data_IF_720320778023
#
_entry.id   IF_720320778023
#
_cell.length_a   1.000
_cell.length_b   1.000
_cell.length_c   1.000
_cell.angle_alpha   90.00
_cell.angle_beta   90.00
_cell.angle_gamma   90.00
#
_symmetry.space_group_name_H-M   'P 1'
#
loop_
_entity.id
_entity.type
_entity.pdbx_description
1 polymer ?
#
# COMPACT_ATOMS: atom_id res chain seq x y z
N UNK A 1 21.36 -30.57 31.06
CA UNK A 1 21.70 -29.71 30.70
C UNK A 1 21.83 -30.04 28.83
N UNK A 2 20.45 -30.33 28.15
CA UNK A 2 20.91 -30.73 26.59
C UNK A 2 20.62 -29.37 26.35
N UNK A 3 21.45 -28.17 25.51
CA UNK A 3 20.69 -26.95 24.93
C UNK A 3 20.63 -27.46 23.21
N UNK A 4 19.33 -27.32 23.24
CA UNK A 4 18.21 -27.52 22.30
C UNK A 4 19.01 -26.32 21.53
N UNK A 5 19.92 -26.82 21.10
CA UNK A 5 20.53 -26.21 19.35
C UNK A 5 19.02 -26.00 18.49
N UNK A 6 18.47 -24.53 18.48
CA UNK A 6 17.48 -24.34 17.44
C UNK A 6 18.44 -24.22 15.93
N UNK A 7 18.14 -25.14 15.34
CA UNK A 7 18.61 -25.03 13.92
C UNK A 7 18.15 -23.33 13.34
N UNK A 8 19.08 -22.81 13.33
CA UNK A 8 18.87 -21.59 12.98
C UNK A 8 18.42 -21.79 10.87
N UNK A 9 17.43 -21.20 10.86
CA UNK A 9 16.59 -21.38 9.27
C UNK A 9 17.86 -20.54 8.31
N UNK A 10 18.17 -21.71 7.36
CA UNK A 10 19.62 -21.60 6.40
C UNK A 10 18.49 -20.68 5.20
N UNK A 11 18.60 -19.63 4.91
CA UNK A 11 18.14 -19.00 3.49
C UNK A 11 18.87 -18.91 2.44
N UNK A 12 17.99 -19.43 1.72
CA UNK A 12 18.80 -19.15 0.37
C UNK A 12 18.13 -17.58 -0.68
N UNK A 13 19.28 -17.49 -1.73
CA UNK A 13 18.88 -16.17 -2.36
C UNK A 13 17.74 -15.60 -3.04
N UNK A 14 16.83 -17.52 -3.95
CA UNK A 14 15.84 -17.77 -3.98
C UNK A 14 14.19 -17.95 -2.83
N UNK A 15 14.50 -17.42 -1.89
CA UNK A 15 13.29 -16.92 -0.95
C UNK A 15 13.14 -15.83 -0.93
N UNK A 16 13.86 -14.42 -1.14
CA UNK A 16 13.17 -13.49 -1.79
C UNK A 16 13.09 -13.49 -3.17
N UNK A 17 11.78 -12.31 -3.78
CA UNK A 17 11.83 -11.67 -5.00
C UNK A 17 13.04 -10.94 -5.42
N UNK A 18 13.26 -11.69 -6.62
CA UNK A 18 14.10 -10.97 -7.73
C UNK A 18 14.56 -9.61 -7.37
N UNK A 19 15.84 -9.35 -7.33
CA UNK A 19 15.74 -8.08 -7.91
C UNK A 19 16.70 -7.71 -9.12
N UNK A 20 18.09 -8.69 -9.57
CA UNK A 20 18.38 -8.52 -11.09
C UNK A 20 18.11 -9.64 -11.39
N UNK A 21 18.51 -9.86 -12.79
CA UNK A 21 18.00 -10.64 -13.95
C UNK A 21 18.78 -12.15 -13.64
N UNK A 22 19.83 -11.98 -12.82
CA UNK A 22 20.66 -13.08 -12.37
C UNK A 22 19.66 -13.91 -11.55
N UNK A 23 19.25 -13.58 -10.55
CA UNK A 23 18.32 -13.91 -9.54
C UNK A 23 16.76 -14.36 -10.52
N UNK A 24 16.36 -13.51 -11.41
CA UNK A 24 15.29 -14.31 -12.45
C UNK A 24 15.59 -15.29 -12.99
N UNK A 25 16.53 -15.61 -13.10
CA UNK A 25 17.48 -16.96 -14.15
C UNK A 25 17.76 -17.81 -13.15
N UNK A 26 17.81 -17.62 -11.78
CA UNK A 26 17.85 -18.77 -10.84
C UNK A 26 16.40 -19.05 -10.47
N UNK A 27 15.51 -18.76 -10.98
CA UNK A 27 14.35 -19.26 -10.99
C UNK A 27 13.84 -19.76 -11.94
N UNK A 28 14.78 -20.22 -13.29
CA UNK A 28 14.31 -20.25 -14.38
C UNK A 28 13.34 -19.61 -14.99
N UNK A 29 13.17 -18.38 -14.57
CA UNK A 29 12.33 -17.36 -15.48
C UNK A 29 12.75 -17.22 -16.79
N UNK A 30 11.84 -17.14 -17.52
CA UNK A 30 12.71 -15.89 -19.17
C UNK A 30 11.95 -15.00 -18.89
N UNK A 31 10.79 -14.63 -18.55
CA UNK A 31 10.06 -13.54 -18.21
C UNK A 31 9.40 -12.68 -17.08
N UNK A 32 8.92 -11.91 -17.33
CA UNK A 32 8.43 -11.41 -15.41
C UNK A 32 7.00 -11.00 -15.84
N UNK A 33 6.04 -10.87 -15.34
CA UNK A 33 4.76 -10.61 -15.23
C UNK A 33 4.75 -9.04 -14.97
N UNK A 34 5.18 -8.91 -13.83
CA UNK A 34 5.18 -7.81 -13.17
C UNK A 34 6.44 -7.17 -12.00
N UNK A 35 7.09 -6.22 -12.68
CA UNK A 35 8.12 -5.46 -11.74
C UNK A 35 7.41 -4.08 -10.94
N UNK A 36 7.85 -4.40 -9.90
CA UNK A 36 7.53 -3.38 -8.79
C UNK A 36 8.59 -2.25 -8.65
N UNK A 37 8.93 -1.17 -8.80
CA UNK A 37 9.42 0.21 -8.35
C UNK A 37 9.40 0.82 -7.00
N UNK A 38 9.94 0.43 -6.10
CA UNK A 38 9.97 0.97 -4.78
C UNK A 38 10.98 2.45 -4.52
N UNK A 39 10.44 3.25 -3.82
CA UNK A 39 11.28 4.24 -3.08
C UNK A 39 12.10 3.83 -1.76
N UNK A 40 11.93 2.67 -1.27
CA UNK A 40 12.42 1.87 -0.27
C UNK A 40 13.03 0.94 -0.41
N UNK A 41 14.24 0.78 0.25
CA UNK A 41 15.25 -1.04 0.56
C UNK A 41 14.02 -1.76 0.58
N UNK A 42 14.54 -2.94 -0.36
CA UNK A 42 13.81 -3.91 -0.40
C UNK A 42 13.68 -5.15 1.22
N UNK A 43 12.92 -4.95 2.29
CA UNK A 43 12.84 -5.88 3.25
C UNK A 43 11.69 -6.83 2.75
N UNK A 44 11.86 -7.58 2.88
CA UNK A 44 10.85 -8.47 2.66
C UNK A 44 10.24 -9.03 4.13
N UNK A 45 9.28 -8.25 4.45
CA UNK A 45 8.20 -7.95 5.44
C UNK A 45 6.93 -7.78 5.42
N UNK A 46 6.33 -8.38 6.54
CA UNK A 46 4.59 -7.64 6.08
C UNK A 46 4.37 -6.36 6.32
N UNK A 47 4.97 -5.22 7.04
CA UNK A 47 5.24 -4.21 7.51
C UNK A 47 5.21 -3.21 5.92
N UNK A 48 6.46 -4.08 4.76
CA UNK A 48 6.84 -3.31 3.59
C UNK A 48 5.74 -3.18 2.69
N UNK A 49 5.18 -2.97 2.10
CA UNK A 49 3.84 -2.48 1.21
C UNK A 49 4.40 -3.04 -0.21
N UNK A 50 5.72 -2.49 -1.12
CA UNK A 50 6.14 -3.69 -1.86
C UNK A 50 6.33 -5.01 -1.70
N UNK A 51 7.04 -5.80 -0.52
CA UNK A 51 6.88 -7.16 0.01
C UNK A 51 5.72 -7.32 -0.24
N UNK A 52 4.58 -7.24 0.43
CA UNK A 52 3.33 -7.46 0.37
C UNK A 52 2.87 -7.59 -0.66
N UNK A 53 3.01 -6.87 -1.71
CA UNK A 53 2.19 -6.59 -2.81
C UNK A 53 2.60 -7.67 -3.66
N UNK A 54 4.30 -7.79 -3.41
CA UNK A 54 5.06 -9.04 -4.34
C UNK A 54 4.74 -10.37 -4.01
N UNK A 55 5.00 -10.51 -2.47
CA UNK A 55 4.48 -11.63 -2.33
C UNK A 55 2.99 -12.31 -2.60
N UNK A 56 2.26 -11.41 -2.35
CA UNK A 56 1.13 -11.96 -2.74
C UNK A 56 0.37 -12.13 -4.15
N UNK A 57 1.28 -11.30 -5.12
CA UNK A 57 1.20 -11.56 -6.79
C UNK A 57 1.37 -12.74 -6.99
N UNK A 58 2.66 -13.26 -6.23
CA UNK A 58 3.38 -14.51 -6.42
C UNK A 58 2.89 -15.57 -6.18
N UNK A 59 1.98 -15.46 -5.09
CA UNK A 59 1.00 -16.40 -4.55
C UNK A 59 0.55 -16.82 -5.05
N UNK A 60 0.02 -16.41 -6.32
CA UNK A 60 -1.18 -16.11 -7.81
C UNK A 60 -0.79 -16.39 -8.61
N UNK A 61 1.02 -16.98 -8.70
CA UNK A 61 1.50 -18.08 -9.58
C UNK A 61 2.15 -16.87 -10.63
N UNK A 62 2.12 -15.46 -10.36
CA UNK A 62 3.07 -14.16 -10.71
C UNK A 62 4.20 -14.55 -10.68
N UNK A 63 5.16 -14.42 -12.22
CA UNK A 63 6.59 -13.99 -12.13
C UNK A 63 6.86 -12.35 -11.52
N UNK A 64 7.43 -12.27 -10.35
CA UNK A 64 7.13 -10.61 -9.73
C UNK A 64 8.64 -10.28 -9.30
N UNK A 65 8.71 -9.13 -9.66
CA UNK A 65 10.76 -8.51 -9.54
C UNK A 65 10.12 -6.89 -8.69
N UNK A 66 11.58 -6.85 -7.78
CA UNK A 66 11.48 -5.71 -7.06
C UNK A 66 12.53 -5.01 -7.44
N UNK A 67 12.24 -3.62 -7.84
CA UNK A 67 13.39 -2.90 -8.30
C UNK A 67 13.05 -1.80 -7.69
N UNK A 68 14.38 -1.56 -6.02
CA UNK A 68 14.13 -1.05 -4.99
C UNK A 68 14.75 0.06 -4.68
N UNK A 69 14.50 1.20 -4.77
CA UNK A 69 15.52 2.59 -4.66
C UNK A 69 16.41 2.20 -6.36
N UNK A 70 15.65 2.47 -7.59
CA UNK A 70 16.36 3.05 -8.98
C UNK A 70 16.75 3.96 -9.34
N UNK A 71 18.20 4.27 -9.13
CA UNK A 71 19.03 5.11 -9.75
C UNK A 71 18.32 6.04 -10.80
N UNK A 72 18.11 7.41 -10.35
CA UNK A 72 17.40 8.19 -11.38
C UNK A 72 18.01 9.33 -12.33
N UNK A 73 18.98 9.31 -11.81
CA UNK A 73 20.22 10.75 -11.89
C UNK A 73 21.35 9.52 -13.37
N UNK A 74 21.30 8.24 -13.20
CA UNK A 74 22.19 8.29 -14.36
C UNK A 74 21.62 7.81 -15.59
N UNK A 75 22.44 6.89 -16.53
CA UNK A 75 22.31 6.29 -17.13
C UNK A 75 20.72 5.71 -17.20
N UNK A 76 19.55 5.31 -16.34
CA UNK A 76 18.55 4.38 -15.85
C UNK A 76 18.58 3.18 -16.51
N UNK A 77 19.89 2.71 -15.97
CA UNK A 77 20.16 1.03 -15.97
C UNK A 77 19.10 0.63 -15.42
N UNK A 78 18.98 0.73 -14.13
CA UNK A 78 17.94 0.23 -12.89
C UNK A 78 16.59 -0.03 -13.81
N UNK A 79 16.41 1.04 -14.34
CA UNK A 79 14.93 0.57 -15.44
C UNK A 79 14.50 0.23 -15.93
N UNK A 80 16.02 -0.23 -16.58
CA UNK A 80 16.48 -1.13 -18.07
C UNK A 80 16.66 -2.71 -17.40
N UNK A 81 17.09 -2.67 -16.20
CA UNK A 81 17.73 -4.07 -16.32
C UNK A 81 17.09 -5.14 -16.13
N UNK A 82 15.99 -5.47 -16.08
CA UNK A 82 14.83 -6.31 -15.85
C UNK A 82 13.81 -6.60 -17.10
N UNK A 83 14.17 -5.75 -18.04
CA UNK A 83 13.66 -5.70 -19.15
C UNK A 83 12.23 -5.00 -19.43
N UNK A 84 10.98 -5.65 -20.05
CA UNK A 84 9.39 -5.19 -20.44
C UNK A 84 8.95 -6.24 -19.53
N UNK A 85 8.20 -6.08 -18.40
CA UNK A 85 7.41 -6.89 -18.24
C UNK A 85 5.84 -7.16 -18.72
N UNK A 86 5.10 -8.33 -18.62
CA UNK A 86 4.39 -9.37 -18.94
C UNK A 86 2.81 -8.11 -19.28
N UNK A 87 2.41 -7.61 -17.90
CA UNK A 87 1.40 -7.18 -17.11
C UNK A 87 0.99 -5.64 -17.39
N UNK A 88 2.30 -5.27 -16.10
CA UNK A 88 2.66 -4.10 -15.83
C UNK A 88 3.82 -3.87 -14.94
N UNK A 89 4.12 -2.35 -14.82
CA UNK A 89 4.96 -1.71 -14.09
C UNK A 89 4.00 -1.54 -12.79
N UNK A 90 4.38 -1.87 -11.39
CA UNK A 90 3.86 -1.83 -10.37
C UNK A 90 4.67 -0.26 -9.68
N UNK A 91 4.27 0.71 -9.34
CA UNK A 91 5.17 2.13 -8.38
C UNK A 91 4.62 2.30 -7.50
N UNK A 92 5.35 2.55 -6.32
CA UNK A 92 5.55 3.22 -4.69
C UNK A 92 6.31 4.04 -4.21
N UNK A 93 6.27 4.83 -3.88
CA UNK A 93 6.77 6.03 -3.02
C UNK A 93 7.76 4.97 -1.94
N UNK A 94 7.19 4.09 -0.97
CA UNK A 94 7.67 3.62 -0.27
C UNK A 94 6.93 3.08 1.07
N UNK A 95 6.70 2.88 1.89
CA UNK A 95 6.19 2.95 3.42
C UNK A 95 5.67 4.54 3.64
N UNK A 96 6.20 5.24 3.58
CA UNK A 96 5.84 6.58 3.91
C UNK A 96 5.94 7.51 2.40
N UNK A 97 5.02 8.72 2.78
CA UNK A 97 5.07 9.90 1.53
C UNK A 97 6.44 9.98 1.38
N UNK A 98 6.87 10.73 0.57
CA UNK A 98 8.61 10.77 0.03
C UNK A 98 8.65 12.09 0.81
N UNK A 99 7.92 13.22 0.90
CA UNK A 99 8.54 14.50 0.99
C UNK A 99 8.11 14.40 2.78
N UNK A 100 7.24 13.76 3.72
CA UNK A 100 7.46 13.69 4.84
C UNK A 100 8.41 12.62 4.96
N UNK A 101 8.90 11.91 4.37
CA UNK A 101 10.15 10.98 5.23
C UNK A 101 11.50 11.97 5.07
N UNK A 102 12.03 12.80 3.53
CA UNK A 102 12.85 13.34 3.22
C UNK A 102 12.63 14.89 4.23
N UNK A 103 11.57 15.79 4.37
CA UNK A 103 11.42 16.79 5.05
C UNK A 103 10.83 16.38 6.33
N UNK A 104 11.28 17.12 7.58
CA UNK A 104 10.54 18.09 8.66
C UNK A 104 9.72 18.96 8.59
N UNK A 105 8.38 18.81 9.03
CA UNK A 105 7.41 20.13 9.11
C UNK A 105 7.77 21.25 9.28
N UNK A 106 9.25 21.51 9.19
CA UNK A 106 9.52 23.06 9.19
C UNK A 106 10.49 22.70 8.07
N UNK A 107 9.80 22.29 7.09
CA UNK A 107 10.67 21.94 5.75
C UNK A 107 12.34 21.95 5.36
N UNK A 108 12.83 21.53 6.71
CA UNK A 108 14.08 21.44 6.88
C UNK A 108 14.27 19.81 6.17
N UNK A 109 15.79 19.59 5.31
CA UNK A 109 15.84 18.39 5.49
C UNK A 109 16.28 16.98 5.93
N UNK A 110 15.75 16.37 6.30
CA UNK A 110 16.40 15.36 7.13
C UNK A 110 17.54 14.51 7.52
N UNK A 111 18.48 14.47 8.35
CA UNK A 111 19.60 13.89 8.20
C UNK A 111 19.61 12.36 7.76
N UNK A 112 18.30 11.52 8.21
CA UNK A 112 18.41 10.26 8.02
C UNK A 112 17.20 9.81 7.16
N UNK A 113 17.01 8.66 6.15
CA UNK A 113 16.60 8.42 5.48
C UNK A 113 16.08 6.75 6.46
N UNK A 114 15.32 6.74 7.12
CA UNK A 114 15.26 5.40 7.85
C UNK A 114 14.84 4.36 6.93
N UNK A 115 14.26 4.07 5.68
CA UNK A 115 14.01 3.44 4.90
C UNK A 115 15.10 3.18 4.14
N UNK A 116 16.28 3.42 3.78
CA UNK A 116 17.42 3.42 3.03
C UNK A 116 18.60 2.60 3.74
N UNK A 117 19.30 2.01 2.95
CA UNK A 117 20.96 1.55 3.82
C UNK A 117 21.60 2.18 4.62
N UNK A 118 21.97 2.02 5.59
CA UNK A 118 22.56 2.63 6.68
C UNK A 118 22.56 4.83 6.85
N UNK A 119 20.51 4.20 6.50
CA UNK A 119 20.51 5.57 7.06
C UNK A 119 20.30 6.57 6.23
N UNK A 120 20.93 6.66 4.52
CA UNK A 120 20.83 7.81 3.91
C UNK A 120 20.12 8.35 3.14
N UNK A 121 19.95 9.63 3.66
CA UNK A 121 19.20 10.33 3.17
C UNK A 121 19.57 10.42 1.34
N UNK A 122 18.13 10.76 0.49
CA UNK A 122 18.57 11.55 -0.56
C UNK A 122 18.90 10.19 -1.62
N UNK A 123 18.81 9.34 -1.41
CA UNK A 123 18.41 7.52 -2.09
C UNK A 123 17.47 7.67 -3.03
N UNK A 124 16.57 8.37 -2.68
CA UNK A 124 15.30 8.67 -3.56
C UNK A 124 14.80 9.92 -4.40
N UNK A 125 14.07 10.33 -5.18
CA UNK A 125 13.67 11.54 -5.73
C UNK A 125 12.56 12.27 -4.67
N UNK A 126 12.39 13.56 -5.17
CA UNK A 126 11.39 14.06 -4.32
C UNK A 126 9.97 13.42 -5.51
N UNK A 127 8.95 12.94 -4.75
CA UNK A 127 7.86 12.27 -5.51
C UNK A 127 7.90 11.22 -6.59
N UNK A 128 8.79 10.08 -5.57
CA UNK A 128 8.94 8.86 -6.69
C UNK A 128 7.98 8.46 -7.30
N UNK A 129 6.71 8.72 -6.58
CA UNK A 129 5.71 7.91 -7.45
C UNK A 129 5.36 8.64 -8.99
N UNK A 130 5.79 10.44 -9.43
CA UNK A 130 5.75 11.02 -9.99
C UNK A 130 7.09 10.09 -11.04
N UNK A 131 8.46 10.25 -10.38
CA UNK A 131 9.39 10.51 -11.31
C UNK A 131 9.79 9.18 -11.98
N UNK A 132 9.69 8.22 -11.12
CA UNK A 132 9.45 6.91 -11.44
C UNK A 132 8.98 6.52 -12.89
N UNK A 133 7.55 6.92 -12.77
CA UNK A 133 6.24 7.02 -13.70
C UNK A 133 6.69 6.92 -14.87
N UNK A 134 7.25 8.57 -14.70
CA UNK A 134 7.69 9.39 -16.17
C UNK A 134 8.73 8.86 -16.67
N UNK A 135 9.92 8.19 -15.63
CA UNK A 135 11.25 7.64 -16.80
C UNK A 135 10.39 6.06 -17.19
N UNK A 136 9.67 5.14 -16.48
CA UNK A 136 9.05 4.09 -17.15
C UNK A 136 8.09 4.30 -18.08
N UNK A 137 7.30 5.24 -18.16
CA UNK A 137 6.05 5.66 -19.84
C UNK A 137 7.27 6.19 -20.97
N UNK A 138 8.49 6.81 -20.80
CA UNK A 138 9.33 7.45 -21.76
C UNK A 138 10.30 6.27 -21.98
N UNK A 139 10.20 4.98 -21.37
CA UNK A 139 11.20 4.09 -21.82
C UNK A 139 10.56 2.70 -22.39
N UNK A 140 8.88 2.82 -22.07
CA UNK A 140 8.47 1.95 -22.29
C UNK A 140 7.15 2.53 -22.51
N UNK A 141 6.28 3.33 -23.26
CA UNK A 141 5.60 4.12 -23.38
C UNK A 141 3.92 3.50 -23.84
N UNK A 142 4.35 2.14 -24.16
CA UNK A 142 2.99 0.92 -24.26
C UNK A 142 2.84 0.04 -22.97
N UNK A 143 3.47 -0.07 -22.02
CA UNK A 143 3.40 -0.72 -20.57
C UNK A 143 2.67 0.18 -19.64
N UNK A 144 1.41 -0.47 -19.30
CA UNK A 144 0.71 0.20 -18.17
C UNK A 144 2.12 0.06 -17.03
N UNK A 145 1.40 1.40 -16.36
CA UNK A 145 2.00 2.25 -14.94
C UNK A 145 0.93 2.10 -14.45
N UNK A 146 1.19 0.89 -12.94
CA UNK A 146 0.31 0.99 -11.95
C UNK A 146 0.69 2.26 -10.32
N UNK A 147 0.00 2.72 -9.83
CA UNK A 147 0.24 3.51 -8.78
C UNK A 147 -0.36 2.82 -7.37
N UNK A 148 0.56 2.69 -6.32
CA UNK A 148 0.06 2.20 -5.43
C UNK A 148 0.90 2.93 -4.28
N UNK A 149 0.02 2.69 -2.69
CA UNK A 149 0.99 3.40 -1.31
C UNK A 149 0.02 4.34 -1.32
N UNK A 150 0.87 4.73 0.01
CA UNK A 150 0.43 6.17 0.68
C UNK A 150 0.56 7.23 0.08
N UNK A 151 1.54 7.79 -0.98
CA UNK A 151 1.46 8.75 -1.62
C UNK A 151 0.63 9.18 -3.07
N UNK A 152 0.40 8.00 -3.28
CA UNK A 152 -0.21 8.31 -4.31
C UNK A 152 -2.07 8.06 -3.69
N UNK A 153 -1.95 7.37 -3.03
CA UNK A 153 -3.47 7.53 -2.87
C UNK A 153 -3.79 9.01 -1.75
N UNK A 154 -2.65 9.86 -1.42
CA UNK A 154 -3.36 10.77 -0.66
C UNK A 154 -3.47 11.70 -1.55
N UNK A 155 -2.93 11.87 -3.02
CA UNK A 155 -2.65 12.34 -4.02
C UNK A 155 -3.57 11.96 -5.34
N UNK A 156 -4.68 11.69 -5.05
CA UNK A 156 -5.65 11.03 -6.52
C UNK A 156 -5.93 11.94 -7.00
N UNK A 157 -6.72 13.14 -6.23
CA UNK A 157 -7.19 14.08 -6.33
C UNK A 157 -6.84 15.42 -6.00
N UNK A 158 -6.86 16.75 -6.55
CA UNK A 158 -6.79 17.74 -6.46
C UNK A 158 -6.43 17.94 -4.74
N UNK A 159 -5.14 18.24 -4.64
CA UNK A 159 -4.62 18.24 -3.06
C UNK A 159 -3.58 19.13 -2.97
N UNK A 160 -3.32 20.09 -1.87
CA UNK A 160 -2.90 20.96 -1.44
C UNK A 160 -1.47 20.45 -1.03
N UNK A 161 -0.12 20.48 -2.13
CA UNK A 161 1.00 20.12 -1.05
C UNK A 161 1.74 21.60 -0.97
N UNK A 162 2.15 20.89 0.50
CA UNK A 162 2.60 21.96 1.94
C UNK A 162 3.89 22.20 1.20
N UNK A 163 4.64 21.81 0.44
CA UNK A 163 6.56 21.70 0.68
C UNK A 163 6.17 22.92 -0.90
N UNK A 164 5.20 22.73 -1.14
CA UNK A 164 5.78 23.72 -2.97
C UNK A 164 4.47 24.98 -2.36
N UNK A 165 3.95 24.71 -1.41
CA UNK A 165 2.36 25.89 -1.13
C UNK A 165 1.58 26.12 -1.69
N UNK A 166 1.31 24.76 -2.50
CA UNK A 166 0.14 25.18 -3.63
C UNK A 166 -1.03 24.05 -3.87
N UNK A 167 -1.87 24.19 -4.57
CA UNK A 167 -2.77 23.24 -5.27
C UNK A 167 -1.98 22.43 -6.53
N UNK A 168 -1.63 21.20 -6.35
CA UNK A 168 -1.65 20.44 -7.45
C UNK A 168 -2.66 19.67 -7.75
N UNK A 169 -3.03 19.21 -9.28
CA UNK A 169 -3.64 18.15 -9.81
C UNK A 169 -3.50 16.62 -9.26
N UNK A 170 -4.21 15.58 -9.89
CA UNK A 170 -4.07 14.68 -9.56
C UNK A 170 -2.94 13.96 -9.94
N UNK A 171 -2.46 12.80 -8.84
CA UNK A 171 -0.80 12.55 -9.82
C UNK A 171 -1.47 11.44 -10.59
N UNK A 172 -2.49 11.56 -11.30
CA UNK A 172 -2.64 10.15 -12.12
C UNK A 172 -1.96 11.47 -13.63
N UNK A 173 -2.61 12.81 -13.84
CA UNK A 173 -1.64 13.89 -14.45
C UNK A 173 -0.71 14.53 -14.38
N UNK A 174 -0.25 14.21 -13.45
CA UNK A 174 1.13 14.68 -12.99
C UNK A 174 1.93 13.97 -13.34
N UNK A 175 1.50 12.19 -13.13
CA UNK A 175 3.01 11.48 -13.28
C UNK A 175 2.51 9.91 -14.99
N UNK A 176 1.25 10.71 -15.24
CA UNK A 176 1.10 9.89 -16.61
C UNK A 176 0.64 8.30 -16.45
N UNK A 177 0.40 8.38 -15.20
CA UNK A 177 0.04 6.62 -14.93
C UNK A 177 -1.27 6.23 -15.33
N UNK A 178 -1.35 5.08 -15.70
CA UNK A 178 -3.06 4.60 -16.33
C UNK A 178 -3.57 4.40 -15.43
N UNK A 179 -3.26 3.51 -14.18
CA UNK A 179 -4.29 3.07 -12.90
C UNK A 179 -3.53 3.98 -11.87
N UNK A 180 -4.37 3.88 -10.53
CA UNK A 180 -3.77 4.40 -9.44
C UNK A 180 -4.93 3.58 -8.33
N UNK A 181 -4.20 2.82 -7.64
CA UNK A 181 -4.86 1.56 -6.21
C UNK A 181 -4.40 2.48 -5.47
N UNK A 182 -5.74 2.77 -4.34
CA UNK A 182 -5.47 3.57 -3.09
C UNK A 182 -5.56 2.57 -1.92
N UNK A 183 -5.23 3.07 -0.88
CA UNK A 183 -5.42 2.44 0.10
C UNK A 183 -4.64 1.04 0.34
N UNK A 184 -5.37 -0.09 1.18
CA UNK A 184 -4.90 -1.06 1.45
C UNK A 184 -5.03 -2.15 0.04
N UNK A 185 -3.96 -2.24 -0.73
CA UNK A 185 -3.84 -2.40 -2.06
C UNK A 185 -4.11 -4.23 -2.43
N UNK A 186 -4.48 -4.57 -1.45
CA UNK A 186 -4.56 -6.25 -1.68
C UNK A 186 -5.73 -6.67 -2.77
N UNK A 187 -6.58 -6.53 -2.27
CA UNK A 187 -8.10 -7.12 -3.18
C UNK A 187 -8.08 -5.77 -4.28
N UNK A 188 -8.02 -4.71 -4.77
CA UNK A 188 -7.71 -4.51 -6.14
C UNK A 188 -6.81 -5.09 -7.07
N UNK A 189 -5.45 -5.09 -6.50
CA UNK A 189 -4.54 -5.68 -7.14
C UNK A 189 -4.55 -6.75 -7.69
N UNK A 190 -5.27 -7.91 -6.60
CA UNK A 190 -5.48 -9.04 -7.09
C UNK A 190 -6.53 -9.41 -8.18
N UNK A 191 -7.52 -8.66 -8.07
CA UNK A 191 -8.65 -8.91 -9.23
C UNK A 191 -8.13 -7.93 -10.47
N UNK A 192 -7.06 -7.12 -10.22
CA UNK A 192 -6.77 -6.60 -11.74
C UNK A 192 -6.18 -7.37 -11.88
N UNK A 193 -4.98 -8.41 -11.80
CA UNK A 193 -4.21 -9.18 -12.05
C UNK A 193 -4.65 -10.33 -12.62
N UNK A 194 -5.73 -10.58 -11.69
CA UNK A 194 -6.81 -11.78 -12.27
C UNK A 194 -7.31 -11.32 -14.01
N UNK A 195 -7.77 -10.20 -13.86
CA UNK A 195 -8.65 -9.79 -15.29
C UNK A 195 -7.43 -9.38 -16.55
N UNK A 196 -6.67 -8.89 -16.14
CA UNK A 196 -5.75 -9.04 -16.99
C UNK A 196 -4.59 -10.26 -17.46
N UNK A 197 -5.01 -11.35 -16.57
CA UNK A 197 -4.50 -13.07 -16.99
C UNK A 197 -5.58 -13.29 -18.37
N UNK A 198 -7.19 -13.22 -17.40
CA UNK A 198 -8.10 -13.86 -18.68
C UNK A 198 -8.16 -13.22 -19.68
N UNK A 199 -8.17 -11.85 -19.45
CA UNK A 199 -8.04 -11.34 -21.14
C UNK A 199 -6.88 -11.88 -22.05
N UNK A 200 -5.45 -12.37 -21.57
CA UNK A 200 -4.81 -12.85 -22.55
C UNK A 200 -5.07 -14.17 -22.78
N UNK A 201 -5.38 -14.93 -22.52
CA UNK A 201 -5.83 -16.18 -22.41
C UNK A 201 -6.68 -16.36 -23.18
N UNK A 202 -7.80 -15.50 -24.07
CA UNK A 202 -8.60 -15.38 -24.61
C UNK A 202 -8.29 -14.94 -26.19
N UNK A 203 -6.70 -14.25 -26.15
CA UNK A 203 -6.44 -13.80 -27.14
C UNK A 203 -5.25 -15.02 -27.80
N UNK A 204 -4.85 -15.30 -29.23
CA UNK A 204 -4.22 -16.32 -29.88
C UNK A 204 -2.85 -15.53 -29.74
N UNK A 205 -1.82 -15.87 -29.02
CA UNK A 205 -0.29 -15.56 -29.07
C UNK A 205 -0.03 -14.64 -29.48
N UNK A 206 0.95 -13.48 -28.63
CA UNK A 206 1.78 -12.09 -28.61
C UNK A 206 1.06 -11.25 -29.08
N UNK A 207 0.29 -10.92 -28.21
CA UNK A 207 -0.05 -9.03 -27.82
C UNK A 207 -0.17 -8.90 -26.63
N UNK A 208 0.73 -8.31 -26.20
CA UNK A 208 0.96 -7.67 -24.87
C UNK A 208 -0.10 -6.35 -24.70
N UNK A 209 -0.69 -6.64 -23.11
CA UNK A 209 -1.75 -5.79 -22.72
C UNK A 209 -1.10 -4.16 -23.38
N UNK A 210 -2.02 -3.79 -24.19
CA UNK A 210 -2.47 -2.63 -24.62
C UNK A 210 -2.95 -1.99 -23.34
N UNK A 211 -2.37 -0.44 -23.41
CA UNK A 211 -2.96 0.62 -22.20
C UNK A 211 -4.52 0.56 -22.26
N UNK A 212 -5.17 0.72 -23.51
CA UNK A 212 -6.76 0.30 -23.57
C UNK A 212 -7.18 -0.96 -22.83
N UNK A 213 -6.73 -1.88 -22.11
CA UNK A 213 -7.32 -3.29 -21.44
C UNK A 213 -7.18 -3.30 -20.51
N UNK A 214 -6.83 -1.84 -19.86
CA UNK A 214 -7.19 -1.73 -18.15
C UNK A 214 -8.41 -1.65 -17.79
N UNK A 215 -8.79 -3.12 -16.87
CA UNK A 215 -10.28 -2.59 -16.09
C UNK A 215 -10.40 -1.35 -15.11
N UNK A 216 -11.40 -0.65 -15.61
CA UNK A 216 -11.44 0.79 -14.95
C UNK A 216 -12.70 0.20 -14.22
N UNK A 217 -13.47 -0.44 -14.08
CA UNK A 217 -14.48 -0.63 -12.82
C UNK A 217 -14.10 -1.60 -11.47
N UNK A 218 -13.12 -1.95 -11.29
CA UNK A 218 -12.48 -2.03 -10.09
C UNK A 218 -12.64 -1.32 -9.05
N UNK A 219 -13.12 -1.82 -7.95
CA UNK A 219 -13.48 -0.82 -6.84
C UNK A 219 -11.91 -0.54 -5.76
N UNK A 220 -12.23 0.59 -5.67
CA UNK A 220 -10.61 1.34 -4.84
C UNK A 220 -9.14 1.46 -5.86
N UNK A 221 -9.89 1.94 -7.05
CA UNK A 221 -8.61 2.21 -8.20
C UNK A 221 -9.60 3.38 -8.45
N UNK A 222 -8.07 4.80 -9.61
CA UNK A 222 -8.53 6.50 -9.93
C UNK A 222 -7.64 6.01 -11.36
N UNK A 223 -8.71 6.60 -12.20
CA UNK A 223 -8.35 6.76 -13.47
C UNK A 223 -8.62 7.73 -14.20
N UNK A 224 -8.14 8.07 -15.35
CA UNK A 224 -8.28 9.56 -16.13
C UNK A 224 -9.33 9.02 -17.27
N UNK A 225 -10.24 9.91 -17.25
CA UNK A 225 -11.32 10.17 -19.09
C UNK A 225 -11.00 10.99 -19.57
N UNK A 226 -10.83 11.16 -20.73
CA UNK A 226 -10.63 12.59 -21.84
C UNK A 226 -11.47 12.86 -22.21
N UNK A 227 -12.61 14.02 -21.88
CA UNK A 227 -13.77 14.66 -22.13
C UNK A 227 -13.76 15.18 -23.68
N UNK A 228 -12.51 15.04 -24.95
CA UNK A 228 -12.55 15.39 -25.88
C UNK A 228 -12.82 14.15 -27.01
N UNK A 229 -13.67 13.61 -27.64
CA UNK A 229 -13.88 12.86 -28.89
C UNK A 229 -13.39 11.53 -29.35
N UNK A 230 -12.56 11.30 -28.50
CA UNK A 230 -12.26 9.89 -28.55
C UNK A 230 -13.55 9.46 -28.28
N UNK A 231 -14.20 8.69 -29.44
CA UNK A 231 -15.41 7.53 -28.56
C UNK A 231 -15.41 6.74 -28.50
N UNK A 232 -15.67 6.78 -27.16
CA UNK A 232 -15.50 5.43 -26.08
C UNK A 232 -15.77 4.32 -26.94
N UNK A 233 -14.73 3.50 -27.31
CA UNK A 233 -15.06 2.16 -27.61
C UNK A 233 -16.56 1.46 -26.69
N UNK A 234 -16.89 1.15 -27.44
CA UNK A 234 -18.69 0.14 -26.74
C UNK A 234 -18.65 -0.51 -25.20
N UNK A 235 -16.94 0.31 -25.04
CA UNK A 235 -16.88 -0.57 -23.25
C UNK A 235 -16.76 0.52 -22.02
N UNK A 236 -17.00 1.67 -22.85
CA UNK A 236 -16.58 3.08 -22.04
C UNK A 236 -17.45 4.06 -21.33
N UNK A 237 -19.15 3.43 -21.69
CA UNK A 237 -20.26 3.40 -20.46
C UNK A 237 -20.11 2.51 -19.57
N UNK A 238 -19.11 2.74 -18.32
CA UNK A 238 -19.35 1.79 -17.32
C UNK A 238 -21.07 2.12 -17.14
N UNK A 239 -21.61 1.26 -17.44
CA UNK A 239 -22.59 1.42 -16.09
C UNK A 239 -22.24 1.17 -15.14
N UNK A 240 -22.97 2.09 -13.66
CA UNK A 240 -22.65 2.08 -12.23
C UNK A 240 -23.13 0.77 -11.92
N UNK A 241 -22.10 -0.27 -11.48
CA UNK A 241 -22.40 -1.16 -10.53
C UNK A 241 -23.13 -0.54 -9.32
N UNK A 242 -22.64 0.68 -8.76
CA UNK A 242 -23.47 1.27 -7.64
C UNK A 242 -24.71 1.87 -8.02
N UNK A 243 -25.43 1.38 -7.09
CA UNK A 243 -27.02 2.19 -7.41
C UNK A 243 -27.13 4.10 -6.36
N UNK A 244 -25.62 4.23 -6.02
CA UNK A 244 -25.47 5.52 -5.64
C UNK A 244 -25.48 6.90 -6.28
N UNK A 245 -25.66 7.43 -6.32
CA UNK A 245 -25.18 9.15 -7.44
C UNK A 245 -23.61 9.26 -7.02
N UNK A 246 -22.69 9.83 -7.95
CA UNK A 246 -22.09 10.27 -8.15
C UNK A 246 -21.54 11.48 -7.44
N UNK A 247 -21.00 11.21 -6.51
CA UNK A 247 -19.95 12.59 -6.12
C UNK A 247 -19.67 13.74 -7.16
N UNK A 248 -19.30 14.77 -7.29
CA UNK A 248 -19.10 15.26 -8.19
C UNK A 248 -18.26 16.60 -7.42
N UNK A 249 -16.98 16.60 -7.16
CA UNK A 249 -16.38 17.60 -6.74
C UNK A 249 -16.13 18.73 -7.83
N UNK A 250 -15.58 20.08 -7.22
CA UNK A 250 -15.08 21.29 -7.72
C UNK A 250 -14.16 20.75 -8.41
N UNK A 251 -14.05 21.67 -9.56
CA UNK A 251 -12.51 21.04 -10.32
C UNK A 251 -11.55 22.04 -10.45
N UNK A 252 -10.28 21.71 -10.63
CA UNK A 252 -9.25 21.78 -10.03
C UNK A 252 -8.86 23.66 -10.62
N UNK A 253 -9.76 24.08 -11.55
CA UNK A 253 -9.39 24.97 -11.60
C UNK A 253 -10.37 26.12 -10.89
N UNK A 254 -11.49 25.66 -10.58
CA UNK A 254 -12.26 26.45 -9.65
C UNK A 254 -11.41 26.38 -8.03
N UNK A 255 -11.22 25.36 -7.72
CA UNK A 255 -10.35 25.29 -6.25
C UNK A 255 -9.04 26.24 -6.46
N UNK A 256 -8.29 26.41 -7.62
CA UNK A 256 -7.14 27.54 -7.87
C UNK A 256 -8.15 28.76 -7.22
N UNK A 257 -8.70 29.60 -7.79
CA UNK A 257 -9.58 30.51 -7.43
C UNK A 257 -10.07 30.92 -6.19
N UNK A 258 -10.51 29.57 -5.61
CA UNK A 258 -11.45 29.35 -4.62
C UNK A 258 -11.05 28.79 -3.45
N UNK A 259 -10.39 28.94 -2.39
CA UNK A 259 -10.43 28.00 -1.58
C UNK A 259 -11.52 27.75 -0.59
N UNK A 260 -12.56 27.95 -0.86
CA UNK A 260 -13.20 27.52 0.10
C UNK A 260 -14.23 26.21 -0.90
N UNK A 261 -13.99 26.30 -2.27
CA UNK A 261 -14.36 24.96 -2.59
C UNK A 261 -13.39 23.98 -2.90
N UNK A 262 -11.87 24.01 -2.36
CA UNK A 262 -11.32 22.65 -2.02
C UNK A 262 -11.57 22.41 -0.26
N UNK A 263 -11.61 23.44 0.00
CA UNK A 263 -12.21 22.72 1.44
C UNK A 263 -13.70 22.17 1.23
N UNK A 264 -14.58 22.38 0.14
CA UNK A 264 -15.57 21.89 0.13
C UNK A 264 -15.57 20.27 -0.17
N UNK A 265 -14.56 20.03 -1.18
CA UNK A 265 -14.20 18.92 -2.09
C UNK A 265 -13.60 18.12 -1.08
N UNK A 266 -12.20 18.52 0.23
CA UNK A 266 -11.70 18.03 1.57
C UNK A 266 -13.01 17.20 1.94
N UNK A 267 -13.89 18.21 2.47
CA UNK A 267 -15.44 17.36 2.96
C UNK A 267 -15.71 16.08 2.45
N UNK A 268 -16.07 16.61 1.07
CA UNK A 268 -16.94 15.43 0.40
C UNK A 268 -15.73 14.16 0.69
N UNK A 269 -14.26 14.17 0.20
CA UNK A 269 -13.40 12.86 0.51
C UNK A 269 -13.28 12.76 1.40
N UNK A 270 -13.01 13.44 2.62
CA UNK A 270 -13.39 12.97 3.95
C UNK A 270 -14.65 11.98 4.85
N UNK A 271 -15.75 11.85 3.92
CA UNK A 271 -16.85 11.62 4.02
C UNK A 271 -17.29 10.51 3.96
N UNK A 272 -16.65 10.47 2.08
CA UNK A 272 -16.73 9.40 1.43
C UNK A 272 -15.43 8.17 2.13
N UNK A 273 -14.60 8.51 2.18
CA UNK A 273 -13.61 7.90 2.40
C UNK A 273 -14.07 7.16 4.11
N UNK A 274 -14.65 7.68 4.89
CA UNK A 274 -15.52 7.01 6.03
C UNK A 274 -16.24 6.47 6.14
N UNK A 275 -17.20 5.87 4.89
CA UNK A 275 -18.07 4.94 5.04
C UNK A 275 -18.38 4.09 4.63
N UNK A 276 -18.50 3.01 4.90
CA UNK A 276 -18.31 1.59 4.69
C UNK A 276 -18.78 1.07 2.91
N UNK A 277 -20.09 2.00 2.49
CA UNK A 277 -20.72 1.90 1.23
C UNK A 277 -20.31 3.19 0.55
N UNK A 278 -19.24 3.42 0.15
CA UNK A 278 -19.08 5.10 -0.57
C UNK A 278 -19.49 5.47 -1.84
N UNK A 279 -19.99 6.73 -2.39
CA UNK A 279 -19.91 6.91 -3.68
C UNK A 279 -18.67 6.83 -4.65
N UNK A 280 -18.41 6.89 -5.96
CA UNK A 280 -17.81 7.36 -6.35
C UNK A 280 -17.36 8.55 -6.90
N UNK A 281 -16.19 8.78 -6.94
CA UNK A 281 -16.33 10.84 -6.85
C UNK A 281 -15.20 11.13 -8.28
N UNK A 282 -16.05 12.47 -8.80
CA UNK A 282 -15.49 12.27 -9.66
C UNK A 282 -14.58 14.10 -10.23
N UNK A 283 -13.64 14.69 -10.71
CA UNK A 283 -13.01 15.75 -10.36
C UNK A 283 -12.69 15.97 -11.60
N UNK A 284 -12.91 17.13 -12.49
CA UNK A 284 -12.76 17.67 -13.66
C UNK A 284 -11.20 18.48 -13.59
N UNK A 285 -10.35 18.26 -14.39
CA UNK A 285 -8.85 18.84 -14.54
C UNK A 285 -8.56 19.29 -15.62
N UNK A 286 -9.14 20.49 -16.62
CA UNK A 286 -8.82 20.80 -17.75
C UNK A 286 -9.58 20.04 -18.95
N UNK A 287 -9.02 19.10 -19.47
CA UNK A 287 -9.26 18.37 -20.35
C UNK A 287 -9.93 16.83 -19.85
N UNK A 288 -9.72 16.52 -18.66
CA UNK A 288 -9.55 15.18 -18.25
C UNK A 288 -10.51 15.27 -16.82
N UNK A 289 -11.36 14.27 -16.60
CA UNK A 289 -12.18 13.94 -15.79
C UNK A 289 -11.17 12.81 -14.61
N UNK A 290 -10.51 13.22 -13.87
CA UNK A 290 -9.98 11.91 -12.59
C UNK A 290 -11.54 11.36 -12.08
N UNK A 291 -11.73 10.13 -12.39
CA UNK A 291 -12.72 9.32 -11.67
C UNK A 291 -11.80 8.28 -10.65
N UNK A 292 -12.75 8.33 -9.49
CA UNK A 292 -12.31 7.47 -8.13
C UNK A 292 -13.40 6.27 -7.66
N UNK A 293 -12.80 4.99 -8.20
CA UNK A 293 -13.97 4.22 -7.61
C UNK A 293 -14.07 3.95 -6.12
N UNK A 294 -15.49 3.61 -5.62
CA UNK A 294 -15.55 3.56 -4.53
C UNK A 294 -14.41 2.46 -3.71
N UNK A 295 -14.31 2.71 -2.30
CA UNK A 295 -13.46 1.36 -1.87
C UNK A 295 -13.63 0.12 -1.91
N UNK A 296 -13.21 -0.84 -1.71
CA UNK A 296 -14.08 -1.87 -1.48
C UNK A 296 -14.33 -2.15 -0.02
N UNK A 297 -14.98 -2.80 0.92
CA UNK A 297 -15.73 -3.01 1.70
C UNK A 297 -14.45 -3.82 2.49
N UNK A 298 -14.29 -3.00 3.78
CA UNK A 298 -13.30 -4.03 4.76
C UNK A 298 -13.16 -5.84 4.85
N UNK A 299 -12.09 -5.58 4.66
CA UNK A 299 -11.11 -7.28 4.22
C UNK A 299 -11.81 -7.92 5.55
N UNK A 300 -12.40 -9.24 5.00
CA UNK A 300 -12.42 -9.93 6.26
C UNK A 300 -11.15 -10.66 7.09
N UNK A 301 -11.34 -11.21 8.23
CA UNK A 301 -10.36 -11.50 9.01
C UNK A 301 -9.91 -12.75 7.87
N UNK A 302 -10.05 -13.83 7.36
CA UNK A 302 -8.88 -15.03 6.45
C UNK A 302 -8.54 -13.80 5.64
N UNK A 303 -9.04 -12.79 4.68
CA UNK A 303 -8.21 -12.40 3.49
C UNK A 303 -7.33 -11.36 4.54
N UNK A 304 -7.29 -11.14 6.08
CA UNK A 304 -6.23 -10.52 6.27
C UNK A 304 -5.13 -10.86 6.75
N UNK A 305 -5.64 -12.56 7.59
CA UNK A 305 -4.89 -13.58 8.08
C UNK A 305 -3.49 -14.13 6.71
N UNK A 306 -4.43 -14.30 5.27
CA UNK A 306 -3.64 -14.50 4.67
C UNK A 306 -2.43 -13.66 3.91
N UNK A 307 -2.60 -12.40 3.41
CA UNK A 307 -1.93 -11.47 3.75
C UNK A 307 -0.73 -11.61 4.63
N UNK A 308 -0.79 -11.83 5.57
CA UNK A 308 0.63 -11.94 6.49
C UNK A 308 0.84 -13.29 6.86
N UNK A 309 0.02 -14.61 6.97
CA UNK A 309 0.56 -15.36 6.32
C UNK A 309 2.12 -15.98 5.24
N UNK A 310 1.97 -14.80 3.99
CA UNK A 310 2.78 -15.07 2.84
C UNK A 310 4.04 -15.61 3.43
N UNK A 311 4.76 -16.17 2.76
CA UNK A 311 5.88 -17.09 3.29
C UNK A 311 7.26 -15.72 3.01
N UNK A 312 6.58 -14.57 3.97
CA UNK A 312 7.59 -13.38 3.96
C UNK A 312 9.08 -13.93 4.91
N UNK A 313 10.65 -13.89 3.80
CA UNK A 313 11.99 -14.70 4.89
C UNK A 313 11.91 -13.23 6.27
N UNK A 314 10.83 -12.01 6.33
CA UNK A 314 11.26 -11.46 7.53
C UNK A 314 12.60 -10.53 7.87
N UNK A 315 13.50 -10.87 6.21
CA UNK A 315 14.67 -10.30 6.25
C UNK A 315 14.97 -9.31 5.40
N UNK A 316 15.77 -7.99 5.65
CA UNK A 316 16.58 -7.77 4.33
C UNK A 316 17.21 -8.42 3.03
N UNK A 317 16.98 -8.11 2.00
CA UNK A 317 17.39 -8.77 0.76
C UNK A 317 18.87 -8.33 0.78
N UNK A 318 19.47 -10.01 0.40
CA UNK A 318 21.08 -10.16 1.18
C UNK A 318 21.69 -8.91 0.20
N UNK A 319 21.29 -8.55 -0.67
CA UNK A 319 21.85 -7.44 -1.67
C UNK A 319 22.20 -5.92 -0.72
N UNK A 320 21.97 -6.13 0.86
CA UNK A 320 22.12 -5.02 1.51
C UNK A 320 22.95 -5.84 2.69
N UNK A 321 23.56 -7.11 2.74
CA UNK A 321 24.58 -7.33 3.43
C UNK A 321 25.86 -6.41 3.96
N UNK A 322 26.04 -6.59 5.60
CA UNK A 322 27.21 -5.35 6.13
C UNK A 322 26.60 -4.01 6.15
N UNK A 323 24.52 -3.59 5.93
CA UNK A 323 24.52 -2.31 5.93
C UNK A 323 23.30 -2.78 6.68
N UNK A 324 22.96 -1.71 7.59
CA UNK A 324 21.64 -1.20 8.04
C UNK A 324 20.35 -0.28 7.33
N UNK A 325 19.07 -0.91 8.02
CA UNK A 325 18.57 -0.57 7.62
C UNK A 325 17.40 0.16 8.97
N UNK A 326 17.68 1.69 9.27
CA UNK A 326 16.87 1.36 10.67
C UNK A 326 15.39 1.29 10.47
N UNK A 327 14.46 1.25 9.52
CA UNK A 327 13.37 1.01 9.72
C UNK A 327 13.00 -0.73 9.90
N UNK A 328 14.17 -1.56 9.68
CA UNK A 328 13.79 -2.95 9.66
C UNK A 328 14.39 -3.22 11.13
N UNK A 329 14.91 -2.54 11.47
CA UNK A 329 15.52 -3.00 13.27
C UNK A 329 14.44 -2.45 13.82
N UNK A 330 14.06 -1.35 13.40
CA UNK A 330 12.77 -0.71 14.90
C UNK A 330 11.27 -2.07 14.70
N UNK A 331 11.33 -2.94 13.12
CA UNK A 331 10.04 -3.57 12.97
C UNK A 331 10.15 -5.23 13.15
N UNK A 332 11.81 -5.37 12.84
CA UNK A 332 11.78 -7.13 13.17
C UNK A 332 11.57 -7.80 14.01
N UNK A 333 10.99 -7.39 15.48
CA UNK A 333 10.43 -8.09 16.16
C UNK A 333 9.08 -7.27 16.30
N UNK A 334 8.19 -7.26 15.48
CA UNK A 334 6.99 -6.44 15.75
C UNK A 334 6.40 -7.30 15.21
N UNK A 335 4.89 -7.25 15.92
CA UNK A 335 3.60 -7.94 14.93
C UNK A 335 2.71 -7.02 15.22
N UNK A 336 1.85 -6.73 13.91
CA UNK A 336 0.96 -6.12 13.82
C UNK A 336 -0.12 -7.22 13.72
N UNK A 337 -1.16 -7.08 14.74
CA UNK A 337 -2.57 -7.64 15.52
C UNK A 337 -3.68 -6.83 14.60
N UNK A 338 -3.76 -5.89 13.73
CA UNK A 338 -4.94 -5.39 13.39
C UNK A 338 -4.44 -4.26 12.06
N UNK A 339 -5.36 -4.29 11.13
CA UNK A 339 -5.40 -2.90 10.40
C UNK A 339 -6.66 -2.00 10.41
N UNK A 340 -6.71 -0.43 10.03
CA UNK A 340 -7.52 0.16 10.46
C UNK A 340 -7.01 1.30 11.63
N UNK A 341 -8.06 2.33 11.81
CA UNK A 341 -7.50 3.38 12.96
C UNK A 341 -9.02 4.13 13.38
N UNK A 342 -9.91 3.68 13.77
CA UNK A 342 -11.20 4.88 13.63
C UNK A 342 -10.72 6.07 15.03
N UNK A 343 -9.74 6.67 15.09
CA UNK A 343 -9.08 7.47 15.52
C UNK A 343 -9.59 8.97 15.20
N UNK A 344 -9.49 9.14 13.87
CA UNK A 344 -9.55 10.27 12.95
C UNK A 344 -8.94 11.36 13.40
N UNK A 345 -7.70 11.25 13.79
CA UNK A 345 -7.45 12.48 14.29
C UNK A 345 -6.35 13.12 12.88
N UNK A 346 -6.45 14.64 13.19
CA UNK A 346 -6.45 15.73 11.97
C UNK A 346 -5.26 15.78 11.18
N UNK A 347 -4.08 15.13 12.20
CA UNK A 347 -2.46 15.04 11.46
C UNK A 347 -2.45 13.80 10.90
N UNK A 348 -3.19 12.85 10.91
CA UNK A 348 -2.82 11.12 10.93
C UNK A 348 -3.21 10.98 9.52
N UNK A 349 -2.54 10.53 8.49
CA UNK A 349 -3.21 9.60 7.55
C UNK A 349 -3.40 8.07 7.85
N UNK A 350 -3.24 7.56 8.66
CA UNK A 350 -3.73 5.94 9.07
C UNK A 350 -4.84 5.97 8.37
N UNK A 351 -5.50 6.11 8.94
CA UNK A 351 -7.66 6.30 9.03
C UNK A 351 -8.33 6.62 7.37
N UNK A 352 -6.89 7.44 6.74
CA UNK A 352 -7.27 7.73 5.33
C UNK A 352 -6.96 6.71 4.59
N UNK A 353 -5.96 5.87 4.84
CA UNK A 353 -4.94 5.17 3.98
C UNK A 353 -5.40 3.47 4.58
N UNK A 354 -5.60 3.15 5.45
CA UNK A 354 -6.01 1.75 5.92
C UNK A 354 -7.53 1.67 6.35
N UNK A 355 -8.35 3.20 6.46
CA UNK A 355 -9.67 2.95 6.70
C UNK A 355 -9.83 3.17 8.17
N UNK A 356 -11.19 3.58 8.14
CA UNK A 356 -11.54 3.85 9.49
C UNK A 356 -12.15 2.39 10.50
N UNK A 357 -12.07 1.28 9.95
CA UNK A 357 -13.12 -0.09 10.33
C UNK A 357 -11.73 -1.23 10.30
N UNK A 358 -11.81 -1.55 11.68
CA UNK A 358 -10.43 -2.34 12.27
C UNK A 358 -10.98 -3.58 11.64
N UNK A 359 -9.85 -4.36 11.14
CA UNK A 359 -10.02 -5.47 10.50
C UNK A 359 -8.55 -6.61 11.50
N UNK A 360 -8.80 -7.66 12.23
CA UNK A 360 -8.43 -7.94 13.23
C UNK A 360 -7.84 -9.22 12.84
N UNK A 361 -6.57 -9.44 12.95
CA UNK A 361 -6.25 -11.05 12.67
C UNK A 361 -6.65 -12.18 13.66
N UNK A 362 -6.68 -13.43 12.94
CA UNK A 362 -7.04 -14.26 14.41
C UNK A 362 -6.04 -14.60 15.02
N UNK A 363 -5.86 -15.15 15.73
CA UNK A 363 -5.21 -15.44 17.33
C UNK A 363 -4.16 -16.59 16.91
N UNK A 364 -4.78 -17.66 15.81
CA UNK A 364 -4.02 -18.80 15.12
C UNK A 364 -2.67 -17.68 14.04
N UNK A 365 -3.05 -16.82 13.42
CA UNK A 365 -2.63 -16.13 12.38
C UNK A 365 -0.94 -15.67 13.51
N UNK A 366 -1.39 -14.67 13.91
CA UNK A 366 -0.77 -13.74 15.38
C UNK A 366 0.68 -15.01 15.77
N UNK A 367 -0.19 -16.27 16.60
CA UNK A 367 0.95 -16.90 17.41
C UNK A 367 1.62 -17.87 15.94
N UNK A 368 1.55 -17.97 14.53
CA UNK A 368 2.22 -18.89 13.73
C UNK A 368 3.09 -17.69 13.23
N UNK A 369 3.13 -16.43 13.68
CA UNK A 369 3.92 -15.25 13.19
C UNK A 369 5.00 -15.24 14.48
N UNK A 370 4.33 -14.74 15.34
CA UNK A 370 5.52 -15.27 16.73
C UNK A 370 6.50 -16.19 16.48
N UNK A 371 5.84 -16.94 16.75
CA UNK A 371 6.92 -18.67 16.58
C UNK A 371 8.11 -18.58 15.37
N UNK A 372 7.28 -18.17 13.91
CA UNK A 372 8.18 -17.49 12.84
C UNK A 372 9.69 -16.87 13.38
N UNK A 373 9.81 -15.60 14.53
CA UNK A 373 9.62 -14.60 14.92
C UNK A 373 10.90 -15.45 15.97
N UNK A 374 10.08 -15.83 16.91
CA UNK A 374 11.56 -16.86 17.78
C UNK A 374 12.37 -18.37 17.16
N UNK A 375 12.34 -18.08 16.15
CA UNK A 375 13.49 -19.05 15.00
C UNK A 375 14.13 -17.89 14.27
N UNK A 376 14.03 -16.62 14.16
CA UNK A 376 15.14 -15.61 13.68
C UNK A 376 16.28 -15.96 14.23
N UNK A 377 17.14 -15.54 13.12
CA UNK A 377 19.05 -15.09 13.62
C UNK A 377 18.36 -13.47 14.88
N UNK A 378 19.36 -13.48 15.80
CA UNK A 378 19.20 -12.60 17.01
C UNK A 378 18.18 -11.97 18.08
N UNK A 379 16.86 -13.16 17.75
CA UNK A 379 16.23 -12.98 18.49
C UNK A 379 16.13 -13.22 20.37
N UNK A 380 16.32 -12.73 20.78
CA UNK A 380 16.35 -12.82 22.42
C UNK A 380 15.33 -12.95 23.31
N UNK A 381 14.31 -13.17 22.64
CA UNK A 381 12.97 -13.38 23.54
C UNK A 381 12.25 -12.18 23.46
N UNK A 382 12.55 -11.05 23.09
CA UNK A 382 11.98 -9.86 23.17
C UNK A 382 11.09 -9.02 22.02
N UNK A 383 9.67 -9.55 21.35
CA UNK A 383 9.12 -8.71 20.82
C UNK A 383 8.80 -6.99 21.11
N UNK A 384 9.64 -6.35 20.04
CA UNK A 384 9.83 -4.70 20.00
C UNK A 384 8.40 -4.10 20.16
N UNK A 385 7.24 -5.25 19.39
CA UNK A 385 5.63 -4.28 19.48
C UNK A 385 4.72 -5.40 19.60
N UNK A 386 3.99 -5.73 19.89
CA UNK A 386 2.64 -6.49 20.01
C UNK A 386 0.97 -5.75 19.80
N UNK A 387 0.73 -4.72 18.82
CA UNK A 387 0.27 -3.75 18.71
C UNK A 387 -0.74 -3.21 16.90
N UNK A 388 -1.25 -2.63 16.98
CA UNK A 388 -1.99 -1.79 16.20
C UNK A 388 -0.79 -0.75 15.05
N UNK A 389 -1.67 -0.67 14.04
CA UNK A 389 -0.76 0.55 13.11
C UNK A 389 -0.47 2.12 14.04
N UNK A 390 -1.36 1.99 14.71
CA UNK A 390 -1.15 3.80 15.46
C UNK A 390 -1.57 3.32 17.19
N UNK A 391 -2.81 2.97 17.55
CA UNK A 391 -3.16 2.44 19.14
C UNK A 391 -3.57 1.29 18.55
N UNK A 392 -3.70 0.52 19.92
CA UNK A 392 -4.30 -1.44 20.11
C UNK A 392 -5.59 -1.29 19.71
N UNK A 393 -5.92 -1.42 18.82
CA UNK A 393 -8.19 -1.33 18.61
C UNK A 393 -7.97 -2.50 18.32
N UNK A 394 -7.68 -3.82 18.64
CA UNK A 394 -7.60 -5.05 18.41
C UNK A 394 -9.12 -5.62 18.77
N UNK A 395 -9.98 -6.31 17.85
CA UNK A 395 -11.12 -6.72 17.84
C UNK A 395 -12.18 -5.64 18.31
N UNK A 396 -11.80 -3.89 18.31
CA UNK A 396 -12.86 -3.14 18.63
C UNK A 396 -13.58 -2.73 17.07
N UNK A 397 -14.61 -3.36 17.35
CA UNK A 397 -15.96 -2.78 16.01
C UNK A 397 -17.07 -2.69 16.91
N UNK A 398 -18.00 -2.05 15.94
CA UNK A 398 -19.59 -1.31 16.10
C UNK A 398 -19.68 -2.67 16.47
N UNK A 399 -21.02 -2.61 17.91
CA UNK A 399 -22.12 -3.25 18.16
C UNK A 399 -22.82 -4.11 17.39
N UNK A 400 -23.48 -2.54 16.64
CA UNK A 400 -24.25 -3.17 15.65
C UNK A 400 -23.93 -2.64 14.22
N UNK A 401 -23.59 -3.59 12.97
CA UNK A 401 -22.85 -2.84 11.86
C UNK A 401 -23.83 -2.24 10.91
N UNK A 402 -25.18 -2.24 11.08
CA UNK A 402 -26.45 -1.27 10.61
C UNK A 402 -26.10 -0.29 10.31
N UNK A 403 -25.54 0.41 11.70
CA UNK A 403 -25.42 1.66 12.71
C UNK A 403 -24.01 2.15 11.72
N UNK A 404 -23.09 1.29 11.64
CA UNK A 404 -22.05 1.75 11.03
C UNK A 404 -21.85 1.52 9.28
N UNK A 405 -22.82 0.84 8.30
CA UNK A 405 -22.90 0.95 7.18
C UNK A 405 -23.39 2.51 6.97
N UNK A 406 -24.45 3.39 7.89
CA UNK A 406 -24.87 4.34 7.52
C UNK A 406 -24.11 5.73 8.01
N UNK A 407 -22.70 5.05 8.48
CA UNK A 407 -21.80 6.47 9.51
C UNK A 407 -20.99 7.07 8.68
N UNK A 408 -21.27 8.90 8.87
CA UNK A 408 -20.36 9.39 8.16
C UNK A 408 -19.26 9.67 9.22
N UNK A 409 -19.04 9.73 10.31
CA UNK A 409 -18.08 10.55 11.25
C UNK A 409 -17.00 9.54 10.83
N UNK A 410 -15.56 10.60 10.62
CA UNK A 410 -14.42 10.04 10.30
C UNK A 410 -13.92 9.74 11.70
N UNK A 411 -14.52 9.93 12.72
CA UNK A 411 -13.79 9.18 14.54
C UNK A 411 -14.82 8.71 15.05
N UNK A 412 -14.68 7.49 15.71
CA UNK A 412 -15.80 6.46 16.40
C UNK A 412 -15.58 7.48 18.42
N UNK A 413 -14.72 7.74 18.24
CA UNK A 413 -13.89 8.52 19.69
C UNK A 413 -13.79 9.93 19.76
N UNK A 414 -14.47 10.82 18.86
CA UNK A 414 -14.34 12.19 18.89
C UNK A 414 -15.32 12.83 18.23
N UNK A 415 -16.44 13.47 18.78
CA UNK A 415 -15.85 15.01 20.08
C UNK A 415 -16.33 13.72 21.58
N UNK A 416 -17.01 13.03 20.66
CA UNK A 416 -17.77 11.85 22.70
C UNK A 416 -17.57 10.46 21.58
N UNK A 417 -16.87 9.48 21.92
CA UNK A 417 -16.82 7.86 22.26
C UNK A 417 -18.29 7.34 21.62
N UNK A 418 -18.30 6.49 20.61
CA UNK A 418 -19.54 6.30 20.27
C UNK A 418 -20.08 5.01 20.77
N UNK A 419 -21.57 4.94 21.22
CA UNK A 419 -22.45 3.97 21.87
C UNK A 419 -22.17 3.21 21.32
N UNK A 420 -22.01 3.08 19.94
CA UNK A 420 -22.17 1.48 19.10
C UNK A 420 -20.74 0.86 19.13
N UNK A 421 -19.74 1.37 19.87
CA UNK A 421 -18.15 1.14 20.10
C UNK A 421 -18.35 0.00 20.75
N UNK A 422 -17.55 -1.13 20.38
CA UNK A 422 -17.30 -2.33 21.43
C UNK A 422 -15.68 -1.72 22.23
N UNK A 423 -15.76 -1.53 23.13
CA UNK A 423 -14.72 -1.24 23.50
C UNK A 423 -13.96 -2.36 24.58
N UNK A 424 -14.33 -3.20 24.44
CA UNK A 424 -13.65 -4.83 25.32
C UNK A 424 -12.29 -4.88 24.88
N UNK A 425 -11.68 -4.62 25.66
CA UNK A 425 -10.01 -5.10 25.50
C UNK A 425 -9.61 -6.73 26.23
N UNK A 426 -11.04 -7.65 26.62
CA UNK A 426 -10.35 -9.12 26.33
C UNK A 426 -10.13 -10.09 25.69
N UNK A 427 -10.51 -9.62 24.19
CA UNK A 427 -9.53 -9.96 23.22
C UNK A 427 -8.48 -10.01 22.77
N UNK A 428 -7.74 -8.68 23.08
CA UNK A 428 -6.47 -7.99 23.22
C UNK A 428 -5.67 -8.68 24.41
N UNK A 429 -6.11 -8.72 25.78
CA UNK A 429 -5.77 -9.33 26.76
C UNK A 429 -5.01 -10.79 26.36
N UNK A 430 -6.24 -11.51 26.04
CA UNK A 430 -5.78 -13.01 25.74
C UNK A 430 -4.83 -13.20 24.46
N UNK A 431 -4.62 -12.24 23.55
CA UNK A 431 -3.62 -12.25 23.20
C UNK A 431 -2.30 -12.07 23.71
N UNK A 432 -2.63 -11.16 24.26
CA UNK A 432 -0.65 -11.00 25.17
C UNK A 432 -0.55 -11.94 26.16
N UNK A 433 -1.79 -12.74 26.72
CA UNK A 433 -1.36 -14.16 27.64
C UNK A 433 -1.04 -15.08 27.03
N UNK A 434 -1.30 -15.29 25.31
CA UNK A 434 -1.15 -16.52 24.64
C UNK A 434 -0.08 -16.16 24.46
N UNK A 435 0.80 -14.76 23.89
CA UNK A 435 2.07 -14.98 22.98
C UNK A 435 2.89 -14.59 24.24
N UNK A 436 2.72 -14.46 25.11
CA UNK A 436 3.58 -14.25 26.57
C UNK A 436 4.09 -16.06 27.13
N UNK A 437 3.23 -16.77 26.68
CA UNK A 437 3.03 -18.28 27.07
C UNK A 437 3.95 -19.03 25.99
N UNK A 438 4.35 -18.31 25.41
CA UNK A 438 5.07 -19.38 24.28
C UNK A 438 6.50 -19.83 24.43
N UNK A 439 7.16 -20.59 24.40
CA UNK A 439 8.38 -20.89 24.29
C UNK A 439 9.15 -19.71 23.28
N UNK A 440 10.34 -19.83 24.00
CA UNK A 440 11.09 -18.57 23.33
C UNK A 440 10.84 -16.99 23.87
N UNK A 441 10.00 -16.75 23.88
CA UNK A 441 8.89 -15.35 24.79
C UNK A 441 9.50 -15.20 26.24
N UNK A 442 10.16 -14.10 26.30
CA UNK A 442 10.40 -13.84 27.59
C UNK A 442 10.00 -12.42 28.08
N UNK A 443 9.16 -11.37 26.95
CA UNK A 443 8.58 -10.56 27.59
C UNK A 443 8.06 -9.70 26.04
N UNK A 444 6.90 -9.27 25.70
CA UNK A 444 6.89 -8.74 24.72
C UNK A 444 6.11 -7.01 25.46
N UNK A 445 6.43 -6.14 24.42
CA UNK A 445 6.12 -4.97 24.38
C UNK A 445 4.64 -4.47 23.52
N UNK A 446 4.50 -3.00 24.19
CA UNK A 446 3.47 -2.76 23.70
C UNK A 446 3.77 -1.49 23.02
N UNK A 447 4.39 -1.04 21.81
CA UNK A 447 5.18 0.67 21.43
C UNK A 447 3.68 1.19 20.52
N UNK A 448 2.74 0.43 20.29
CA UNK A 448 1.80 1.50 19.98
C UNK A 448 0.54 1.85 21.52
N UNK A 449 -0.14 2.98 21.82
CA UNK A 449 -0.83 2.99 22.79
C UNK A 449 -2.23 1.75 22.53
N UNK A 450 -2.66 2.01 23.72
CA UNK A 450 -3.61 1.26 24.44
C UNK A 450 -5.13 2.05 24.51
#
# INVERSE_FOLDING_TARGET
NKKQYISLKEYKLTDWLPTTKKEVEMRGWKELDVILFSGDAYVDHPSFGPAVIGRLLEAQGLKVAIVPQPNWRDDLRDFKKLGRPRLFFGVSAGCMDSMVNKYTANKRLRSEDAYTPDGRHDMRPEYPSIVYTQILKKIYPDVPVILGGIEASLRRVTHYDYWQDCLRKSILIDSGADLLIYGMGEKPITELCKRMKEGKDSQDGAHLPLQKDIPHDIPQTAYLICKKGSVPSEHSVIECVNEKPDIILHSHEACLKDKKKQAENFRFIEEESNKYEASRILQDTGNETVVVNPPYPPMSQGELDHSFDLPYTRMPHPKYKGKRIPAFDMIKFSVNLHRGCFGGCAFCTISAHQGKFIVSRSKESILREVRAITEMPDFKGYLSDLGGPSANMYAMRGKDEKICRRCKRPSCIHPKVCPNLNTDHRPLLDIYHSVDALPGIKKSFIGSGV
#
